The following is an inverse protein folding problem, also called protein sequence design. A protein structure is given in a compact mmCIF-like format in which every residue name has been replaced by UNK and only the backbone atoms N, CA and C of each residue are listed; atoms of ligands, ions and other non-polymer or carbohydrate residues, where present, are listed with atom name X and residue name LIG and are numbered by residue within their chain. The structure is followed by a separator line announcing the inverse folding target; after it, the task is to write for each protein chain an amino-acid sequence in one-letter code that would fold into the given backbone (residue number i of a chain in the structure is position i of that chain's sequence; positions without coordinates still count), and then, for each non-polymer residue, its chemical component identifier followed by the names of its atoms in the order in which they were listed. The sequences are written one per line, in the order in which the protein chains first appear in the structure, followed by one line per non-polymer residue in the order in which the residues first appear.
data_IF_751151751729
#
_entry.id   IF_751151751729
#
_cell.length_a   1.000
_cell.length_b   1.000
_cell.length_c   1.000
_cell.angle_alpha   90.00
_cell.angle_beta   90.00
_cell.angle_gamma   90.00
#
_symmetry.space_group_name_H-M   'P 1'
#
loop_
_entity.id
_entity.type
_entity.pdbx_description
1 polymer ?
#
# COMPACT_ATOMS: atom_id res chain seq x y z
N UNK A 1 -16.81 -27.73 2.29
CA UNK A 1 -15.92 -27.04 1.97
C UNK A 1 -16.18 -25.66 1.59
N UNK A 2 -16.43 -24.42 2.32
CA UNK A 2 -16.67 -23.33 2.15
C UNK A 2 -15.19 -22.40 1.60
N UNK A 3 -15.05 -21.93 0.52
CA UNK A 3 -16.09 -21.85 -0.69
C UNK A 3 -16.28 -20.10 -0.05
N UNK A 4 -15.36 -18.98 0.96
CA UNK A 4 -15.61 -17.28 0.54
C UNK A 4 -14.51 -17.11 1.23
N UNK A 5 -13.31 -16.99 -0.04
CA UNK A 5 -12.67 -16.10 0.08
C UNK A 5 -13.08 -14.53 0.20
N UNK A 6 -13.46 -13.77 1.39
CA UNK A 6 -13.86 -12.07 1.42
C UNK A 6 -11.98 -11.85 1.53
N UNK A 7 -11.64 -11.55 1.18
CA UNK A 7 -10.24 -10.84 1.11
C UNK A 7 -10.07 -9.64 2.50
N UNK A 8 -10.14 -9.93 3.69
CA UNK A 8 -10.81 -9.15 4.84
C UNK A 8 -9.16 -8.35 5.38
N UNK A 9 -7.92 -8.71 4.50
CA UNK A 9 -6.93 -7.83 4.47
C UNK A 9 -7.10 -6.16 4.24
N UNK A 10 -6.86 -5.64 5.39
CA UNK A 10 -6.57 -4.50 5.34
C UNK A 10 -5.24 -3.91 4.00
N UNK A 11 -4.51 -3.42 2.81
CA UNK A 11 -3.39 -4.05 2.41
C UNK A 11 -3.28 -2.09 2.15
N UNK A 12 -2.00 -1.87 2.30
CA UNK A 12 -2.17 -0.59 2.00
C UNK A 12 -2.21 -0.34 0.30
N UNK A 13 -1.51 1.07 0.12
CA UNK A 13 -1.82 1.43 -1.33
C UNK A 13 -0.55 0.98 -2.05
N UNK A 14 -0.62 0.61 -3.29
CA UNK A 14 0.71 -0.13 -4.02
C UNK A 14 1.79 1.09 -4.08
N UNK A 15 3.06 0.69 -4.10
CA UNK A 15 4.41 1.69 -4.00
C UNK A 15 4.53 2.09 -5.28
N UNK A 16 3.88 1.62 -6.39
CA UNK A 16 3.95 2.22 -7.99
C UNK A 16 4.05 3.83 -8.41
N UNK A 17 3.97 4.53 -7.25
CA UNK A 17 4.15 6.12 -7.57
C UNK A 17 3.79 6.90 -6.25
N UNK A 18 2.58 6.13 -5.70
CA UNK A 18 2.08 6.82 -4.91
C UNK A 18 2.57 7.31 -3.39
N UNK A 19 3.10 5.89 -2.62
CA UNK A 19 3.89 6.08 -1.41
C UNK A 19 5.18 6.76 -1.72
N UNK A 20 5.24 7.24 -3.38
CA UNK A 20 6.71 8.00 -3.45
C UNK A 20 6.11 9.94 -3.98
N UNK A 21 4.91 9.94 -4.24
CA UNK A 21 4.18 10.77 -4.83
C UNK A 21 4.65 11.10 -6.36
N UNK A 22 4.49 10.21 -6.93
CA UNK A 22 4.71 10.28 -8.27
C UNK A 22 3.68 9.82 -9.22
N UNK A 23 2.61 9.28 -8.62
CA UNK A 23 2.18 8.55 -9.47
C UNK A 23 0.92 9.85 -9.89
N UNK A 24 0.62 9.36 -10.96
CA UNK A 24 -0.12 10.77 -11.80
C UNK A 24 -1.41 10.04 -12.04
N UNK A 25 -2.63 10.80 -12.37
CA UNK A 25 -3.62 9.89 -13.18
C UNK A 25 -3.79 9.00 -13.95
N UNK A 26 -4.47 8.51 -14.01
CA UNK A 26 -4.59 7.19 -15.25
C UNK A 26 -4.17 7.70 -16.92
N UNK A 27 -4.94 9.05 -17.52
CA UNK A 27 -4.88 9.45 -18.64
C UNK A 27 -3.27 10.03 -18.64
N UNK A 28 -2.98 10.20 -17.27
CA UNK A 28 -1.30 11.18 -18.12
C UNK A 28 -0.11 9.82 -18.13
N UNK A 29 -0.68 8.80 -18.56
CA UNK A 29 0.40 8.09 -18.88
C UNK A 29 0.06 7.58 -20.48
N UNK A 30 1.53 6.82 -21.05
CA UNK A 30 1.64 6.29 -22.27
C UNK A 30 0.14 5.57 -22.64
N UNK A 31 -0.57 5.26 -23.48
CA UNK A 31 -1.68 4.39 -23.58
C UNK A 31 -1.36 2.83 -23.29
N UNK A 32 -0.45 2.17 -23.62
CA UNK A 32 0.24 1.41 -23.27
C UNK A 32 0.68 0.47 -21.98
N UNK A 33 0.38 1.66 -21.18
CA UNK A 33 0.76 1.49 -19.48
C UNK A 33 -0.62 0.67 -18.62
N UNK A 34 0.12 -0.06 -17.83
CA UNK A 34 -1.08 -1.00 -17.24
C UNK A 34 -1.82 0.28 -16.20
N UNK A 35 -1.44 0.97 -15.80
CA UNK A 35 -2.37 2.33 -14.93
C UNK A 35 -2.89 2.85 -15.99
N UNK A 36 -3.60 2.47 -17.19
CA UNK A 36 -4.95 3.17 -17.66
C UNK A 36 -5.78 1.71 -17.59
N UNK A 37 -5.47 0.89 -16.85
CA UNK A 37 -6.76 -0.49 -17.00
C UNK A 37 -6.41 -1.06 -14.99
N UNK A 38 -5.55 -0.27 -14.34
CA UNK A 38 -5.25 -0.63 -13.13
C UNK A 38 -6.83 0.20 -12.28
N UNK A 39 -7.54 -0.38 -11.91
CA UNK A 39 -8.46 0.12 -11.13
C UNK A 39 -8.54 1.35 -9.84
N UNK A 40 -7.11 1.27 -9.32
CA UNK A 40 -6.63 2.38 -8.56
C UNK A 40 -6.21 3.38 -8.97
N UNK A 41 -6.10 3.74 -9.93
CA UNK A 41 -5.48 4.74 -10.75
C UNK A 41 -6.69 5.45 -11.92
N UNK A 42 -8.03 5.02 -11.53
CA UNK A 42 -8.79 5.29 -12.14
C UNK A 42 -9.51 6.45 -11.43
N UNK A 43 -10.55 7.36 -11.94
CA UNK A 43 -11.07 8.70 -10.91
C UNK A 43 -12.12 7.78 -10.02
N UNK A 44 -11.97 8.66 -9.03
CA UNK A 44 -12.82 8.49 -7.87
C UNK A 44 -12.07 7.10 -6.64
N UNK A 45 -11.21 6.47 -7.73
CA UNK A 45 -10.01 5.83 -6.51
C UNK A 45 -8.87 6.85 -6.51
N UNK A 46 -8.27 6.74 -7.40
CA UNK A 46 -6.84 7.64 -8.02
C UNK A 46 -6.82 8.68 -6.61
N UNK A 47 -7.81 9.97 -6.54
CA UNK A 47 -7.75 10.57 -4.98
C UNK A 47 -7.84 10.40 -4.15
N UNK A 48 -8.99 9.14 -4.22
CA UNK A 48 -8.63 8.56 -2.70
C UNK A 48 -7.48 8.00 -2.07
N UNK A 49 -6.95 7.38 -3.13
CA UNK A 49 -5.37 6.51 -2.72
C UNK A 49 -4.48 7.62 -2.64
N UNK A 50 -4.54 8.79 -3.20
CA UNK A 50 -3.58 10.09 -3.26
C UNK A 50 -3.78 11.09 -1.59
N UNK A 51 -4.87 10.77 -1.45
CA UNK A 51 -5.47 11.56 -0.15
C UNK A 51 -5.08 10.43 1.05
N UNK A 52 -5.46 9.35 1.12
CA UNK A 52 -4.81 8.32 1.79
C UNK A 52 -3.41 8.23 2.30
N UNK A 53 -2.41 8.11 1.13
CA UNK A 53 -1.29 8.38 0.99
C UNK A 53 -0.30 9.57 1.93
N UNK A 54 -1.25 10.49 1.63
CA UNK A 54 -1.39 11.75 2.05
C UNK A 54 -1.38 11.82 3.30
N UNK A 55 -2.67 11.61 4.03
CA UNK A 55 -2.69 11.24 5.73
C UNK A 55 -1.88 9.83 6.28
N UNK A 56 -1.11 8.92 5.62
CA UNK A 56 0.00 8.14 5.90
C UNK A 56 1.41 8.65 6.10
N UNK A 57 1.45 9.95 4.56
CA UNK A 57 2.87 10.36 5.23
C UNK A 57 2.80 11.40 6.74
N UNK A 58 2.08 11.97 6.77
CA UNK A 58 1.59 12.78 8.05
C UNK A 58 1.89 11.76 9.31
N UNK A 59 1.28 10.74 9.30
CA UNK A 59 1.53 9.92 10.25
C UNK A 59 2.65 9.10 10.66
N UNK A 60 3.59 8.85 9.18
CA UNK A 60 5.06 8.54 9.22
C UNK A 60 6.28 9.30 9.76
N UNK A 61 5.75 10.69 9.16
CA UNK A 61 7.04 11.88 9.87
C UNK A 61 6.62 12.32 10.91
N UNK A 62 5.51 12.31 11.66
CA UNK A 62 4.90 12.66 13.56
C UNK A 62 6.47 11.46 13.99
N UNK A 63 6.65 10.36 13.07
CA UNK A 63 7.24 9.42 13.79
C UNK A 63 8.74 9.31 13.40
N UNK A 64 8.91 10.19 12.29
CA UNK A 64 10.27 10.29 11.88
C UNK A 64 10.78 9.30 10.98
N UNK A 65 9.78 8.79 10.56
CA UNK A 65 9.74 7.52 9.03
C UNK A 65 8.84 7.80 7.96
N UNK A 66 9.77 7.02 6.88
CA UNK A 66 9.12 7.32 5.62
C UNK A 66 8.11 6.23 5.23
N UNK A 67 6.68 6.70 4.51
CA UNK A 67 5.59 6.09 4.32
C UNK A 67 5.90 4.33 3.94
N UNK A 68 7.15 4.03 3.49
CA UNK A 68 7.32 2.86 2.62
C UNK A 68 7.49 2.07 4.54
N UNK A 69 7.99 2.59 5.02
CA UNK A 69 9.03 1.95 6.25
C UNK A 69 7.34 1.83 7.60
N UNK A 70 6.11 3.07 7.78
CA UNK A 70 5.66 3.10 8.18
C UNK A 70 4.38 1.81 7.82
N UNK A 71 4.96 1.62 6.58
CA UNK A 71 3.72 0.55 5.90
C UNK A 71 4.28 -0.93 6.37
N UNK A 72 5.54 -1.30 6.32
CA UNK A 72 6.37 -2.32 6.32
C UNK A 72 6.75 -3.05 7.44
N UNK A 73 6.61 -1.82 8.62
CA UNK A 73 6.53 -1.52 10.35
C UNK A 73 4.88 -2.31 10.62
N UNK A 74 3.45 -1.63 10.07
CA UNK A 74 2.24 -2.28 9.43
C UNK A 74 2.14 -3.34 9.83
N UNK A 75 3.21 -3.77 8.68
CA UNK A 75 2.75 -5.52 8.03
C UNK A 75 3.49 -6.15 9.17
N UNK A 76 4.44 -6.12 9.82
CA UNK A 76 5.28 -6.63 10.95
C UNK A 76 4.03 -6.67 11.91
N UNK A 77 3.33 -5.90 12.50
CA UNK A 77 2.46 -6.19 13.43
C UNK A 77 0.63 -7.41 13.35
N UNK A 78 0.71 -7.35 11.90
CA UNK A 78 0.06 -8.35 11.67
C UNK A 78 -0.11 -9.99 11.93
N UNK A 79 1.60 -10.07 12.05
CA UNK A 79 1.79 -11.62 13.23
C UNK A 79 2.98 -11.81 13.05
N UNK A 80 3.31 -12.62 14.04
CA UNK A 80 4.83 -13.34 13.89
C UNK A 80 5.45 -13.39 13.01
N UNK A 81 4.95 -14.53 12.21
CA UNK A 81 5.42 -14.99 10.97
C UNK A 81 5.11 -14.19 9.61
N UNK A 82 5.05 -13.13 9.75
CA UNK A 82 4.81 -12.45 8.59
C UNK A 82 6.91 -11.89 8.12
N UNK A 83 7.05 -12.06 7.54
CA UNK A 83 8.09 -11.47 6.99
C UNK A 83 8.21 -10.92 5.41
N UNK A 84 8.01 -8.93 5.54
CA UNK A 84 8.12 -8.57 4.20
C UNK A 84 9.00 -8.76 3.41
N UNK A 85 8.82 -8.63 2.37
CA UNK A 85 10.30 -8.99 1.25
C UNK A 85 10.13 -7.87 0.46
N UNK A 86 10.04 -6.58 0.63
CA UNK A 86 10.38 -5.32 -0.02
C UNK A 86 11.44 -5.58 -1.15
N UNK A 87 10.34 -5.68 -2.78
CA UNK A 87 11.03 -5.77 -3.72
C UNK A 87 11.73 -3.89 -4.10
N UNK A 88 12.93 -3.95 -4.49
CA UNK A 88 13.90 -3.14 -4.35
C UNK A 88 15.20 -3.38 -5.57
N UNK A 89 15.63 -2.38 -6.52
CA UNK A 89 16.93 -2.47 -7.37
C UNK A 89 17.99 -1.53 -6.53
N UNK A 90 17.35 -0.97 -5.35
CA UNK A 90 18.37 0.17 -4.82
C UNK A 90 19.39 -0.07 -3.76
N UNK A 91 20.20 -0.17 -3.50
CA UNK A 91 20.66 -0.67 -2.09
C UNK A 91 20.45 0.70 -0.95
N UNK A 92 20.28 1.69 -1.19
CA UNK A 92 19.83 2.53 -0.08
C UNK A 92 18.47 2.36 0.03
N UNK A 93 17.61 1.87 -0.52
CA UNK A 93 16.15 1.76 -0.07
C UNK A 93 16.05 0.52 0.16
N UNK A 94 17.27 -0.67 0.17
CA UNK A 94 16.91 -1.80 1.77
C UNK A 94 17.37 -1.25 2.43
N UNK A 95 18.15 -0.42 2.31
CA UNK A 95 18.89 0.37 4.39
C UNK A 95 17.58 1.13 4.65
N UNK A 96 17.08 2.09 3.63
CA UNK A 96 15.51 2.55 4.36
C UNK A 96 14.98 1.84 4.95
N UNK A 97 14.20 0.64 4.43
CA UNK A 97 13.50 -0.27 4.15
C UNK A 97 13.90 -0.81 5.74
N UNK A 98 15.02 -1.56 6.25
CA UNK A 98 15.36 -2.29 6.97
C UNK A 98 15.31 -1.07 8.62
N UNK A 99 15.29 -0.25 8.36
CA UNK A 99 14.54 0.86 9.41
C UNK A 99 13.14 0.77 9.96
N UNK A 100 12.03 -0.29 9.16
CA UNK A 100 10.92 -0.63 9.69
C UNK A 100 10.92 -0.78 10.65
N UNK A 101 11.95 -2.30 11.13
CA UNK A 101 11.86 -3.26 11.93
C UNK A 101 12.02 -2.67 13.32
N UNK A 102 12.57 -1.35 13.25
CA UNK A 102 12.77 -0.60 14.44
C UNK A 102 11.88 0.64 14.62
N UNK A 103 10.38 0.75 13.99
CA UNK A 103 10.00 1.33 14.23
C UNK A 103 8.51 1.02 14.97
N UNK A 104 8.02 1.35 16.12
CA UNK A 104 6.67 0.71 17.12
C UNK A 104 5.85 1.61 16.96
N UNK A 105 5.16 0.57 16.56
CA UNK A 105 3.40 1.70 16.26
C UNK A 105 2.53 1.30 17.42
N UNK A 106 2.09 2.16 17.85
CA UNK A 106 1.11 2.64 19.33
C UNK A 106 -0.37 1.84 18.52
N UNK A 107 -1.34 1.49 19.19
CA UNK A 107 -2.41 1.08 19.00
C UNK A 107 -3.50 2.26 18.52
N UNK A 108 -2.79 3.40 19.01
CA UNK A 108 -3.84 5.02 18.41
C UNK A 108 -3.13 5.07 16.65
N UNK A 109 -2.11 4.59 16.45
CA UNK A 109 -1.16 5.08 15.07
C UNK A 109 -2.42 3.39 14.12
N UNK A 110 -2.33 2.46 14.86
CA UNK A 110 -2.72 1.21 13.98
C UNK A 110 -4.61 1.87 13.68
N UNK A 111 -4.75 2.29 14.66
CA UNK A 111 -6.49 2.77 14.30
C UNK A 111 -6.83 3.44 13.50
N UNK A 112 -5.59 4.42 13.84
CA UNK A 112 -5.20 5.90 12.51
C UNK A 112 -5.53 5.30 10.88
N UNK A 113 -4.09 3.72 10.89
CA UNK A 113 -4.23 3.31 9.93
C UNK A 113 -5.51 2.80 9.26
N UNK A 114 -6.02 1.81 9.81
CA UNK A 114 -7.28 1.44 9.49
C UNK A 114 -8.36 2.59 9.50
N UNK A 115 -8.38 3.93 9.83
CA UNK A 115 -9.55 4.82 9.71
C UNK A 115 -9.08 5.56 8.18
N UNK A 116 -7.99 5.47 7.84
CA UNK A 116 -7.35 5.85 6.75
C UNK A 116 -7.75 4.99 5.48
N UNK A 117 -7.71 3.80 5.62
CA UNK A 117 -7.49 2.71 5.52
C UNK A 117 -8.48 1.33 5.80
N UNK A 118 -10.11 2.15 5.43
CA UNK A 118 -11.05 0.92 5.97
C UNK A 118 -11.24 -0.51 5.72
N UNK A 119 -10.70 -0.26 4.38
CA UNK A 119 -10.70 -1.73 3.22
C UNK A 119 -9.42 -1.77 2.20
N UNK A 120 -8.29 -1.17 2.67
CA UNK A 120 -7.19 -0.49 2.11
C UNK A 120 -7.14 0.09 1.03
N UNK A 121 -6.50 -0.35 0.09
CA UNK A 121 -6.07 0.61 -0.77
C UNK A 121 -7.45 0.70 -2.13
N UNK A 122 -8.00 1.94 -2.38
CA UNK A 122 -9.39 2.49 -3.38
C UNK A 122 -8.80 1.55 -4.48
N UNK A 123 -9.76 0.91 -4.93
CA UNK A 123 -10.10 0.31 -6.24
C UNK A 123 -9.20 -1.27 -5.92
N UNK A 124 -9.83 -2.60 -7.10
CA UNK A 124 -9.64 -4.01 -6.50
C UNK A 124 -8.01 -3.77 -7.17
N UNK A 125 -7.23 -4.85 -6.23
CA UNK A 125 -5.76 -4.92 -6.48
C UNK A 125 -5.79 -5.42 -8.28
N UNK A 126 -6.67 -6.14 -8.84
CA UNK A 126 -6.61 -6.92 -10.00
C UNK A 126 -7.87 -6.52 -10.49
N UNK A 127 -7.86 -6.53 -11.92
CA UNK A 127 -8.33 -6.44 -13.04
C UNK A 127 -9.41 -7.52 -13.02
N UNK A 128 -10.83 -7.13 -13.21
CA UNK A 128 -12.01 -8.75 -13.47
C UNK A 128 -10.89 -9.48 -14.40
N UNK A 129 -10.81 -10.94 -14.01
CA UNK A 129 -10.25 -11.80 -15.37
C UNK A 129 -8.80 -11.95 -14.94
N UNK A 130 -7.91 -11.17 -14.11
CA UNK A 130 -6.75 -11.80 -14.28
C UNK A 130 -6.22 -11.76 -12.28
N UNK A 131 -6.81 -12.52 -12.08
CA UNK A 131 -6.96 -13.47 -10.75
C UNK A 131 -6.30 -14.74 -11.26
N UNK A 132 -4.88 -14.82 -10.55
CA UNK A 132 -4.57 -15.91 -10.87
C UNK A 132 -5.26 -17.26 -10.19
N UNK A 133 -5.61 -18.04 -10.93
CA UNK A 133 -6.30 -19.47 -10.59
C UNK A 133 -5.30 -20.12 -10.40
N UNK A 134 -4.33 -20.54 -9.29
CA UNK A 134 -3.35 -21.49 -8.74
C UNK A 134 -4.12 -22.90 -9.21
N UNK A 135 -3.97 -23.67 -10.17
CA UNK A 135 -4.09 -25.16 -10.09
C UNK A 135 -3.51 -25.86 -9.26
#
# INVERSE_FOLDING_TARGET
MPGGAGDDRVELPPGRGFITGTAKPADQYEATDIRNVDPRWQPGNFEKNVEAVGKLAELAAAKGATVSQLGLAWLLTRGQHIVPIPGTRSPKRIEENAGAADLTLTDADLKAIDEILPQGGFGARYTEGHVPTWI
#
